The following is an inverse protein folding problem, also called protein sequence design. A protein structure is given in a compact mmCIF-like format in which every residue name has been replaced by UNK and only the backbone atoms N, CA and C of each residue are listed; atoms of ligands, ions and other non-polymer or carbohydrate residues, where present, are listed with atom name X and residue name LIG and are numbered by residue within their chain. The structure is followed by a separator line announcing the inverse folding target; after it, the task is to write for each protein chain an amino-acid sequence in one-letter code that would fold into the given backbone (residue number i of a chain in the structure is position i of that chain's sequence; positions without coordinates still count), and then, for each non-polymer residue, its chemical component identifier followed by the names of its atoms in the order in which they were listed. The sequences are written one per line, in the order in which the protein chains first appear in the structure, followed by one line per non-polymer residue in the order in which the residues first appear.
data_IF_160277101230
#
_entry.id   IF_160277101230
#
_cell.length_a   1.000
_cell.length_b   1.000
_cell.length_c   1.000
_cell.angle_alpha   90.00
_cell.angle_beta   90.00
_cell.angle_gamma   90.00
#
_symmetry.space_group_name_H-M   'P 1'
#
loop_
_entity.id
_entity.type
_entity.pdbx_description
1 polymer ?
#
# COMPACT_ATOMS: atom_id res chain seq x y z
N UNK A 1 1.07 -12.37 25.86
CA UNK A 1 1.78 -11.13 25.61
C UNK A 1 0.80 -10.79 24.43
N UNK A 2 0.44 -9.08 24.11
CA UNK A 2 0.16 -8.52 23.27
C UNK A 2 1.28 -7.82 22.81
N UNK A 3 2.02 -8.29 22.09
CA UNK A 3 3.04 -7.46 21.19
C UNK A 3 2.16 -6.37 20.10
N UNK A 4 2.75 -5.41 20.24
CA UNK A 4 1.75 -4.51 19.37
C UNK A 4 2.49 -4.35 18.01
N UNK A 5 2.03 -5.02 16.90
CA UNK A 5 3.16 -4.70 15.29
C UNK A 5 2.78 -4.02 14.56
N UNK A 6 1.93 -2.91 15.08
CA UNK A 6 1.61 -1.26 14.17
C UNK A 6 0.39 -1.45 12.80
N UNK A 7 0.33 -0.63 11.90
CA UNK A 7 -0.42 -1.08 11.18
C UNK A 7 0.31 -0.57 9.73
N UNK A 8 -0.52 -0.85 8.17
CA UNK A 8 0.37 -0.74 7.17
C UNK A 8 -0.60 -0.25 6.18
N UNK A 9 -0.30 0.72 5.70
CA UNK A 9 -1.21 1.62 5.09
C UNK A 9 -0.52 1.37 3.61
N UNK A 10 -1.72 1.02 2.94
CA UNK A 10 -1.75 0.43 1.39
C UNK A 10 -2.01 1.49 0.39
N UNK A 11 -1.81 2.54 -0.55
CA UNK A 11 -1.63 3.08 -1.30
C UNK A 11 -1.91 2.73 -3.03
N UNK A 12 -2.70 2.73 -3.55
CA UNK A 12 -2.64 3.09 -4.65
C UNK A 12 -2.57 4.38 -5.74
N UNK A 13 -2.37 5.02 -6.25
CA UNK A 13 -1.54 6.16 -6.74
C UNK A 13 -2.08 5.87 -8.56
N UNK A 14 -2.64 7.03 -9.04
CA UNK A 14 -2.46 6.95 -10.54
C UNK A 14 -0.94 8.19 -10.89
N UNK A 15 0.03 7.71 -11.61
CA UNK A 15 1.22 8.06 -11.41
C UNK A 15 1.22 8.90 -12.70
N UNK A 16 0.26 9.13 -13.85
CA UNK A 16 0.07 10.16 -14.25
C UNK A 16 -0.31 11.35 -13.77
N UNK A 17 -1.00 11.53 -12.75
CA UNK A 17 -1.49 12.93 -12.15
C UNK A 17 -1.17 13.01 -10.39
N UNK A 18 -0.26 11.66 -10.26
CA UNK A 18 -0.03 11.84 -8.64
C UNK A 18 -1.14 11.71 -7.54
N UNK A 19 -1.77 11.39 -8.06
CA UNK A 19 -3.26 11.27 -6.97
C UNK A 19 -3.47 9.96 -6.20
N UNK A 20 -3.88 9.99 -5.04
CA UNK A 20 -4.49 8.55 -4.43
C UNK A 20 -5.41 8.18 -5.22
N UNK A 21 -5.38 6.97 -5.29
CA UNK A 21 -7.17 6.55 -6.29
C UNK A 21 -7.82 5.69 -5.32
N UNK A 22 -7.21 4.71 -4.55
CA UNK A 22 -7.47 4.04 -3.50
C UNK A 22 -6.59 4.03 -1.96
N UNK A 23 -6.89 3.59 -0.79
CA UNK A 23 -6.21 4.01 0.10
C UNK A 23 -7.09 2.75 0.96
N UNK A 24 -6.09 1.73 1.88
CA UNK A 24 -7.04 0.64 3.10
C UNK A 24 -5.51 0.61 4.18
N UNK A 25 -5.98 0.39 5.30
CA UNK A 25 -5.30 0.52 6.83
C UNK A 25 -5.14 -0.98 7.29
N UNK A 26 -4.68 -1.61 7.23
CA UNK A 26 -4.43 -2.43 7.72
C UNK A 26 -3.38 -3.42 9.37
N UNK A 27 -3.22 -4.52 9.93
CA UNK A 27 -2.92 -4.66 10.53
C UNK A 27 -1.43 -5.13 10.29
N UNK A 28 -0.36 -4.71 10.97
CA UNK A 28 0.72 -5.06 10.12
C UNK A 28 0.90 -6.45 10.07
N UNK A 29 0.47 -7.15 10.92
CA UNK A 29 0.60 -8.85 10.81
C UNK A 29 -0.37 -8.97 8.59
N UNK A 30 -1.22 -8.16 8.46
CA UNK A 30 -1.99 -8.85 7.34
C UNK A 30 -1.01 -9.05 5.74
N UNK A 31 -1.47 -10.03 5.25
CA UNK A 31 -0.87 -10.04 4.03
C UNK A 31 -0.47 -8.75 3.08
N UNK A 32 0.40 -8.39 2.92
CA UNK A 32 0.53 -6.48 1.55
C UNK A 32 0.03 -7.88 0.10
N UNK A 33 -0.01 -8.87 -0.04
CA UNK A 33 -0.13 -9.06 -1.37
C UNK A 33 -1.37 -9.29 -1.53
N UNK A 34 -1.95 -9.87 -0.21
CA UNK A 34 -3.67 -10.22 -0.59
C UNK A 34 -4.20 -9.22 -0.53
N UNK A 35 -3.99 -7.85 0.18
CA UNK A 35 -4.44 -6.75 0.13
C UNK A 35 -4.65 -5.97 -1.18
N UNK A 36 -3.17 -5.54 -1.35
CA UNK A 36 -2.92 -4.99 -2.80
C UNK A 36 -3.61 -5.46 -4.04
N UNK A 37 -3.81 -6.80 -4.15
CA UNK A 37 -4.62 -7.42 -4.92
C UNK A 37 -6.02 -7.03 -4.50
N UNK A 38 -6.93 -7.28 -3.63
CA UNK A 38 -7.50 -6.83 -3.48
C UNK A 38 -8.54 -5.36 -3.64
N UNK A 39 -7.52 -4.51 -3.76
CA UNK A 39 -7.37 -3.38 -3.64
C UNK A 39 -7.76 -3.45 -5.20
N UNK A 40 -6.40 -3.44 -5.73
CA UNK A 40 -6.73 -3.31 -7.09
C UNK A 40 -7.49 -3.74 -8.18
N UNK A 41 -7.83 -4.82 -7.84
CA UNK A 41 -10.05 -5.76 -8.62
C UNK A 41 -11.00 -4.70 -8.09
N UNK A 42 -11.04 -4.11 -7.16
CA UNK A 42 -12.37 -3.46 -6.38
C UNK A 42 -12.39 -2.39 -6.91
N UNK A 43 -10.60 -1.80 -7.42
CA UNK A 43 -10.22 -0.37 -7.82
C UNK A 43 -11.14 -0.59 -9.19
N UNK A 44 -11.11 -1.30 -10.17
CA UNK A 44 -10.98 -1.65 -11.49
C UNK A 44 -12.69 -2.14 -11.58
N UNK A 45 -13.13 -2.77 -10.91
CA UNK A 45 -14.94 -2.71 -10.81
C UNK A 45 -15.10 -1.67 -10.45
N UNK A 46 -14.91 -0.68 -9.53
CA UNK A 46 -15.76 0.86 -9.30
C UNK A 46 -15.31 1.89 -10.41
N UNK A 47 -14.14 1.45 -10.49
CA UNK A 47 -13.96 2.64 -11.77
C UNK A 47 -13.49 1.62 -13.40
N UNK A 48 -14.44 1.67 -14.38
CA UNK A 48 -14.12 0.81 -15.66
C UNK A 48 -12.91 1.30 -16.37
N UNK A 49 -13.22 2.90 -16.36
CA UNK A 49 -12.44 4.04 -17.33
C UNK A 49 -11.03 4.00 -16.81
N UNK A 50 -10.92 4.14 -15.68
CA UNK A 50 -9.48 4.09 -14.64
C UNK A 50 -8.98 2.36 -15.07
N UNK A 51 -9.65 1.49 -15.29
CA UNK A 51 -9.52 -0.32 -15.92
C UNK A 51 -8.89 0.06 -17.11
N UNK A 52 -9.83 0.59 -18.00
CA UNK A 52 -9.53 0.41 -19.68
C UNK A 52 -7.78 1.40 -19.93
N UNK A 53 -7.68 2.56 -19.28
CA UNK A 53 -6.50 3.36 -19.64
C UNK A 53 -5.27 2.60 -18.83
N UNK A 54 -5.37 2.04 -17.66
CA UNK A 54 -4.23 1.15 -17.06
C UNK A 54 -3.24 0.63 -17.92
N UNK A 55 -2.83 0.98 -18.00
CA UNK A 55 -1.69 -0.29 -19.32
C UNK A 55 -0.88 -1.18 -18.07
N UNK A 56 -0.16 -0.63 -16.93
CA UNK A 56 0.54 -1.09 -15.83
C UNK A 56 0.61 -0.91 -14.73
N UNK A 57 0.75 -1.96 -14.09
CA UNK A 57 0.57 -1.70 -12.74
C UNK A 57 1.83 -2.03 -11.91
N UNK A 58 2.83 -1.00 -11.04
CA UNK A 58 3.82 -1.23 -9.88
C UNK A 58 3.18 -1.42 -8.98
N UNK A 59 4.43 -2.15 -7.97
CA UNK A 59 4.15 -1.90 -6.78
C UNK A 59 5.25 -1.79 -5.69
N UNK A 60 5.76 -0.74 -5.08
CA UNK A 60 6.96 -0.64 -4.08
C UNK A 60 6.70 -0.77 -2.46
N UNK A 61 7.60 -1.38 -1.66
CA UNK A 61 7.32 -1.63 -0.16
C UNK A 61 7.69 -0.43 0.77
N UNK A 62 8.24 0.82 -0.15
CA UNK A 62 8.79 1.97 0.51
C UNK A 62 9.49 1.48 2.05
N UNK A 63 10.43 0.39 1.90
CA UNK A 63 11.42 0.40 3.30
C UNK A 63 12.59 1.42 3.80
N UNK A 64 11.89 2.67 4.81
CA UNK A 64 12.61 3.13 5.06
C UNK A 64 13.76 2.90 6.14
N UNK A 65 14.94 2.26 5.68
CA UNK A 65 15.82 1.74 6.51
C UNK A 65 16.61 2.36 7.20
N UNK A 66 16.32 3.19 8.35
CA UNK A 66 17.11 4.18 8.89
C UNK A 66 17.97 3.28 10.52
N UNK A 67 19.16 3.13 10.63
CA UNK A 67 19.43 2.31 12.06
C UNK A 67 19.33 3.11 13.05
N UNK A 68 18.44 2.90 13.45
CA UNK A 68 18.51 3.40 15.01
C UNK A 68 19.62 3.03 16.09
N UNK A 69 20.78 3.66 16.06
CA UNK A 69 21.76 3.80 17.06
C UNK A 69 21.36 4.22 18.05
N UNK A 70 20.57 3.27 19.16
CA UNK A 70 20.73 3.94 20.60
C UNK A 70 21.70 4.30 20.96
N UNK A 71 22.23 5.21 20.60
CA UNK A 71 23.37 6.20 22.08
C UNK A 71 22.83 5.94 23.17
N UNK A 72 23.20 4.91 23.83
CA UNK A 72 23.18 5.09 25.51
C UNK A 72 24.00 6.14 26.31
N UNK A 73 23.93 7.41 26.63
CA UNK A 73 24.14 7.59 27.12
C UNK A 73 24.99 7.45 28.98
#
# INVERSE_FOLDING_TARGET
MTSWIGYKLHVIADTRHEIQVAVSLTRASASEVKELKRMASGLMERDPALAERCSEFSADRGRDQRPTTSSSA
#
